data_IF_009291694152
#
_entry.id   IF_009291694152
#
_cell.length_a   1.000
_cell.length_b   1.000
_cell.length_c   1.000
_cell.angle_alpha   90.00
_cell.angle_beta   90.00
_cell.angle_gamma   90.00
#
_symmetry.space_group_name_H-M   'P 1'
#
loop_
_entity.id
_entity.type
_entity.pdbx_description
1 polymer ?
#
# COMPACT_ATOMS: atom_id res chain seq x y z
N UNK A 1 -22.16 -21.63 6.20
CA UNK A 1 -21.50 -21.16 4.70
C UNK A 1 -21.46 -21.22 3.38
N UNK A 2 -22.50 -21.16 2.37
CA UNK A 2 -22.78 -21.48 1.61
C UNK A 2 -21.95 -21.31 0.48
N UNK A 3 -20.47 -20.81 1.17
CA UNK A 3 -19.54 -20.65 -0.18
C UNK A 3 -18.86 -22.60 -0.24
N UNK A 4 -18.33 -23.08 0.46
CA UNK A 4 -17.59 -24.96 0.46
C UNK A 4 -18.74 -25.30 -0.84
N UNK A 5 -20.03 -25.35 -1.08
CA UNK A 5 -21.28 -26.16 -2.02
C UNK A 5 -20.64 -25.41 -3.36
N UNK A 6 -20.22 -24.30 -3.79
CA UNK A 6 -19.71 -23.82 -5.16
C UNK A 6 -18.30 -23.92 -5.60
N UNK A 7 -17.71 -23.41 -4.59
CA UNK A 7 -16.20 -23.48 -4.68
C UNK A 7 -15.07 -24.64 -3.90
N UNK A 8 -14.59 -25.14 -4.24
CA UNK A 8 -13.35 -26.18 -3.43
C UNK A 8 -12.63 -25.55 -3.14
N UNK A 9 -12.45 -24.21 -3.19
CA UNK A 9 -11.05 -23.19 -2.41
C UNK A 9 -10.67 -23.62 -0.80
N UNK A 10 -9.55 -23.38 -0.20
CA UNK A 10 -9.41 -23.68 1.06
C UNK A 10 -10.55 -22.72 1.87
N UNK A 11 -10.62 -23.22 2.94
CA UNK A 11 -11.81 -22.90 3.86
C UNK A 11 -11.25 -21.13 4.06
N UNK A 12 -9.67 -20.88 4.25
CA UNK A 12 -9.51 -19.41 4.88
C UNK A 12 -9.42 -18.66 4.10
N UNK A 13 -9.89 -18.55 2.57
CA UNK A 13 -10.28 -17.91 1.64
C UNK A 13 -11.64 -17.30 1.72
N UNK A 14 -12.37 -18.29 2.99
CA UNK A 14 -13.82 -17.42 3.03
C UNK A 14 -13.84 -16.57 4.01
N UNK A 15 -12.49 -17.01 5.23
CA UNK A 15 -12.51 -16.10 6.43
C UNK A 15 -11.80 -14.47 6.01
N UNK A 16 -11.25 -14.60 5.21
CA UNK A 16 -10.48 -13.51 4.89
C UNK A 16 -11.24 -12.78 3.92
N UNK A 17 -12.02 -13.40 2.91
CA UNK A 17 -12.94 -12.24 2.38
C UNK A 17 -14.15 -12.06 3.02
N UNK A 18 -14.57 -12.33 4.64
CA UNK A 18 -15.04 -11.91 5.63
C UNK A 18 -14.33 -10.71 5.97
N UNK A 19 -13.25 -10.95 6.67
CA UNK A 19 -12.14 -9.50 7.01
C UNK A 19 -12.39 -8.66 6.00
N UNK A 20 -12.00 -8.54 4.48
CA UNK A 20 -11.90 -8.03 4.04
C UNK A 20 -13.49 -7.04 3.48
N UNK A 21 -14.32 -7.84 3.91
CA UNK A 21 -15.62 -7.58 3.67
C UNK A 21 -16.24 -5.86 4.92
N UNK A 22 -15.73 -7.09 5.77
CA UNK A 22 -15.69 -5.76 7.64
C UNK A 22 -15.13 -4.75 7.23
N UNK A 23 -13.55 -4.92 6.99
CA UNK A 23 -12.60 -4.03 6.99
C UNK A 23 -13.24 -2.63 5.81
N UNK A 24 -13.84 -3.06 4.59
CA UNK A 24 -14.40 -2.20 4.02
C UNK A 24 -15.63 -1.56 4.34
N UNK A 25 -16.53 -2.07 5.04
CA UNK A 25 -17.97 -1.80 5.63
C UNK A 25 -17.70 -1.14 7.14
N UNK A 26 -16.42 -0.91 7.45
CA UNK A 26 -15.88 0.06 8.70
C UNK A 26 -15.40 1.47 7.71
N UNK A 27 -14.90 1.09 7.15
CA UNK A 27 -13.89 2.12 6.35
C UNK A 27 -15.32 3.11 5.83
N UNK A 28 -16.17 2.53 5.15
CA UNK A 28 -17.13 3.06 4.59
C UNK A 28 -18.11 3.75 5.38
N UNK A 29 -18.29 3.01 6.45
CA UNK A 29 -19.19 3.98 7.76
C UNK A 29 -18.44 4.98 8.36
N UNK A 30 -17.02 4.88 8.24
CA UNK A 30 -16.39 6.23 8.71
C UNK A 30 -16.31 7.16 7.92
N UNK A 31 -16.11 7.25 6.95
CA UNK A 31 -16.40 8.32 5.56
C UNK A 31 -17.82 8.32 5.46
N UNK A 32 -18.22 8.37 5.84
CA UNK A 32 -19.72 8.45 5.60
C UNK A 32 -20.16 9.35 6.91
N UNK A 33 -20.21 9.05 7.60
CA UNK A 33 -20.30 9.74 8.85
C UNK A 33 -18.92 11.23 8.95
N UNK A 34 -18.31 11.02 8.61
CA UNK A 34 -17.52 12.54 7.92
C UNK A 34 -18.03 13.03 6.95
N UNK A 35 -18.92 13.01 5.94
CA UNK A 35 -19.81 13.61 4.48
C UNK A 35 -18.84 13.40 3.57
N UNK A 36 -17.20 12.21 3.76
CA UNK A 36 -15.99 12.15 2.40
C UNK A 36 -16.30 10.74 1.23
N UNK A 37 -17.88 10.23 1.35
CA UNK A 37 -18.30 9.34 0.81
C UNK A 37 -18.66 9.92 -0.78
N UNK A 38 -18.31 10.15 -2.17
CA UNK A 38 -18.87 10.03 -3.15
C UNK A 38 -19.81 8.93 -3.45
N UNK A 39 -20.16 8.28 -2.91
CA UNK A 39 -20.96 6.70 -3.29
C UNK A 39 -21.60 6.38 -1.46
N UNK A 40 -22.75 6.07 -2.40
CA UNK A 40 -23.84 5.45 -1.43
C UNK A 40 -23.80 4.03 -0.98
N UNK A 41 -23.07 3.38 -1.48
CA UNK A 41 -22.56 2.00 -0.96
C UNK A 41 -21.09 1.60 -0.55
N UNK A 42 -20.80 0.92 -0.20
CA UNK A 42 -18.97 0.33 -0.28
C UNK A 42 -18.77 -0.21 -1.34
N UNK A 43 -18.17 -0.16 -1.84
CA UNK A 43 -17.41 -0.78 -3.11
C UNK A 43 -16.06 -0.90 -3.27
N UNK A 44 -16.01 -2.13 -3.68
CA UNK A 44 -14.26 -2.07 -4.33
C UNK A 44 -13.79 -1.68 -5.15
N UNK A 45 -12.90 -0.85 -5.40
CA UNK A 45 -12.54 -0.23 -6.63
C UNK A 45 -11.77 -1.09 -7.86
N UNK A 46 -10.78 -1.57 -6.97
CA UNK A 46 -9.77 -2.89 -7.50
C UNK A 46 -9.78 -4.00 -6.81
N UNK A 47 -9.68 -4.87 -7.83
CA UNK A 47 -9.07 -6.33 -7.61
C UNK A 47 -8.14 -6.50 -6.87
N UNK A 48 -8.09 -7.43 -5.37
CA UNK A 48 -6.97 -7.53 -4.91
C UNK A 48 -7.28 -8.73 -3.79
N UNK A 49 -6.50 -9.40 -3.46
CA UNK A 49 -6.33 -10.36 -2.26
C UNK A 49 -5.52 -10.57 -1.60
N UNK A 50 -6.18 -10.58 0.24
CA UNK A 50 -5.82 -10.88 0.79
C UNK A 50 -4.95 -12.07 1.49
N UNK A 51 -4.13 -12.86 1.57
CA UNK A 51 -3.71 -14.32 1.68
C UNK A 51 -3.48 -14.14 2.97
N UNK A 52 -3.77 -15.12 3.48
CA UNK A 52 -3.62 -15.74 5.37
C UNK A 52 -2.31 -16.51 5.06
N UNK A 53 -1.04 -15.64 6.48
CA UNK A 53 0.07 -17.05 6.18
C UNK A 53 -0.34 -18.31 6.23
N UNK A 54 -1.55 -19.04 6.76
CA UNK A 54 -1.24 -20.22 6.40
C UNK A 54 -1.79 -20.86 5.32
N UNK A 55 -2.54 -20.14 4.16
CA UNK A 55 -2.36 -20.40 2.73
C UNK A 55 -1.02 -20.35 1.72
N UNK A 56 -0.16 -19.45 2.55
CA UNK A 56 1.20 -19.01 1.99
C UNK A 56 2.31 -19.20 2.56
N UNK A 57 3.05 -20.14 1.65
CA UNK A 57 4.58 -19.93 2.09
C UNK A 57 5.63 -19.45 0.98
N UNK A 58 6.56 -18.59 1.63
CA UNK A 58 7.58 -17.99 1.19
C UNK A 58 8.63 -19.15 0.63
N UNK A 59 9.31 -19.20 -0.49
CA UNK A 59 10.36 -20.35 -0.77
C UNK A 59 11.17 -19.32 -1.38
N UNK A 60 11.48 -18.28 -0.80
CA UNK A 60 13.11 -17.78 -1.00
C UNK A 60 12.54 -16.84 -2.15
N UNK A 61 12.53 -17.08 -3.75
CA UNK A 61 12.63 -16.77 -4.83
C UNK A 61 10.79 -16.68 -5.17
N UNK A 62 9.98 -17.10 -4.84
CA UNK A 62 8.53 -17.65 -5.03
C UNK A 62 7.83 -17.32 -4.05
N UNK A 63 6.88 -17.23 -4.13
CA UNK A 63 5.59 -17.79 -3.13
C UNK A 63 4.67 -19.09 -3.86
N UNK A 64 4.80 -19.47 -2.94
CA UNK A 64 3.66 -20.58 -2.99
C UNK A 64 2.44 -20.65 -2.19
N UNK A 65 1.50 -20.67 -3.01
CA UNK A 65 0.35 -20.26 -2.54
C UNK A 65 -0.87 -21.61 -2.58
N UNK A 66 -1.14 -21.88 -1.82
CA UNK A 66 -2.43 -22.83 -1.48
C UNK A 66 -3.97 -22.31 -2.15
N UNK A 67 -4.36 -23.12 -3.38
CA UNK A 67 -5.47 -23.00 -3.63
C UNK A 67 -6.68 -23.32 -3.09
N UNK A 68 -6.97 -24.61 -3.50
CA UNK A 68 -7.55 -26.33 -2.85
C UNK A 68 -6.24 -26.70 -2.17
N UNK A 69 -7.53 -27.80 -1.27
CA UNK A 69 -6.27 -29.07 -1.00
C UNK A 69 -5.23 -29.87 -1.41
N UNK A 70 -4.01 -29.54 -1.21
CA UNK A 70 -3.13 -30.18 -2.01
C UNK A 70 -2.69 -29.82 -3.75
N UNK A 71 -3.12 -28.35 -3.97
CA UNK A 71 -3.02 -27.70 -5.01
C UNK A 71 -2.06 -26.48 -4.55
N UNK A 72 -1.23 -26.11 -5.58
CA UNK A 72 -0.77 -24.85 -4.87
C UNK A 72 0.01 -23.70 -6.45
N UNK A 73 -0.67 -22.73 -6.33
CA UNK A 73 -0.27 -22.11 -7.47
C UNK A 73 1.65 -20.98 -6.93
N UNK A 74 2.09 -20.71 -7.77
CA UNK A 74 3.38 -20.78 -7.61
C UNK A 74 3.68 -18.74 -8.33
N UNK A 75 3.89 -18.11 -7.68
CA UNK A 75 4.22 -16.97 -8.21
C UNK A 75 5.48 -16.43 -7.71
N UNK A 76 6.54 -16.35 -8.98
CA UNK A 76 7.62 -16.04 -9.31
C UNK A 76 7.87 -14.46 -8.42
N UNK A 77 8.28 -14.02 -7.22
CA UNK A 77 9.22 -12.98 -7.51
C UNK A 77 10.39 -12.50 -7.74
N UNK A 78 9.81 -11.01 -7.96
CA UNK A 78 10.72 -10.34 -8.71
C UNK A 78 11.21 -8.90 -7.39
N UNK A 79 12.69 -8.96 -7.47
CA UNK A 79 12.92 -7.78 -5.84
C UNK A 79 14.32 -7.64 -6.46
N UNK A 80 14.33 -6.12 -6.13
CA UNK A 80 15.74 -5.11 -6.75
C UNK A 80 16.32 -5.42 -5.35
N UNK A 81 17.35 -4.79 -5.38
CA UNK A 81 18.32 -4.72 -4.27
C UNK A 81 17.90 -3.66 -3.15
N UNK A 82 16.87 -3.73 -3.02
CA UNK A 82 16.45 -2.61 -1.65
C UNK A 82 15.65 -4.07 -0.87
N UNK A 83 14.79 -4.76 -1.88
CA UNK A 83 13.87 -5.82 -1.08
C UNK A 83 14.79 -6.47 -0.94
N UNK A 84 16.01 -6.77 -1.25
CA UNK A 84 16.67 -7.78 -1.21
C UNK A 84 17.22 -8.49 0.40
N UNK A 85 17.69 -7.79 0.61
CA UNK A 85 17.85 -7.40 2.75
C UNK A 85 17.15 -7.69 3.70
N UNK A 86 15.47 -7.46 2.85
CA UNK A 86 14.74 -8.13 3.44
C UNK A 86 14.60 -9.03 3.47
N UNK A 87 14.92 -9.83 2.57
CA UNK A 87 14.89 -11.65 1.93
C UNK A 87 15.14 -12.28 2.92
N UNK A 88 16.63 -11.47 2.86
CA UNK A 88 17.89 -12.06 3.85
C UNK A 88 17.45 -12.25 5.17
N UNK A 89 17.15 -10.81 6.04
CA UNK A 89 16.83 -11.10 6.85
C UNK A 89 15.38 -11.88 7.06
N UNK A 90 14.45 -12.31 6.62
CA UNK A 90 13.15 -12.97 6.86
C UNK A 90 14.13 -14.51 6.87
N UNK A 91 15.01 -14.92 5.82
CA UNK A 91 15.91 -15.98 5.95
C UNK A 91 16.62 -16.65 6.99
N UNK A 92 17.56 -15.33 7.59
CA UNK A 92 17.69 -15.66 8.74
C UNK A 92 16.69 -15.37 9.85
N UNK A 93 15.39 -15.84 9.87
CA UNK A 93 14.70 -15.80 10.65
C UNK A 93 14.31 -14.70 11.76
N UNK A 94 15.23 -13.74 11.47
CA UNK A 94 14.83 -12.25 11.83
C UNK A 94 13.62 -11.82 11.63
N UNK A 95 13.18 -11.71 10.67
CA UNK A 95 12.19 -11.29 10.19
C UNK A 95 11.04 -12.55 9.68
N UNK A 96 9.11 -12.35 10.26
CA UNK A 96 8.39 -13.18 9.19
C UNK A 96 7.95 -12.33 8.54
N UNK A 97 7.23 -13.31 7.80
CA UNK A 97 5.97 -12.76 6.51
C UNK A 97 5.20 -13.03 7.44
N UNK A 98 4.53 -11.52 7.23
CA UNK A 98 2.96 -11.03 7.72
C UNK A 98 1.71 -11.30 6.82
N UNK A 99 1.23 -10.51 6.57
CA UNK A 99 -0.10 -10.55 5.69
C UNK A 99 0.49 -9.69 4.23
N UNK A 100 -0.29 -11.26 2.85
CA UNK A 100 0.69 -10.76 2.00
C UNK A 100 -0.76 -10.03 1.36
N UNK A 101 -0.48 -8.92 0.47
CA UNK A 101 -1.74 -8.55 -0.34
C UNK A 101 -1.03 -8.89 -1.68
N UNK A 102 -1.76 -8.97 -2.92
CA UNK A 102 -1.67 -9.29 -4.62
C UNK A 102 -2.56 -8.02 -5.19
N UNK A 103 -2.29 -7.19 -6.00
CA UNK A 103 -3.07 -6.35 -6.49
C UNK A 103 -3.01 -6.60 -7.61
N UNK A 104 -4.04 -6.26 -8.78
CA UNK A 104 -4.39 -6.16 -10.19
C UNK A 104 -3.55 -4.93 -10.61
N UNK A 105 -2.27 -5.44 -10.80
CA UNK A 105 -1.88 -3.66 -11.74
C UNK A 105 -2.23 -3.94 -13.54
N UNK A 106 -3.49 -3.37 -13.84
CA UNK A 106 -3.61 -3.28 -15.34
C UNK A 106 -2.13 -1.90 -15.83
N UNK A 107 -1.77 -2.92 -16.56
CA UNK A 107 -0.70 -1.85 -17.50
C UNK A 107 -1.65 -0.95 -18.45
N UNK A 108 -1.34 0.26 -18.07
CA UNK A 108 -2.57 1.33 -19.21
C UNK A 108 -1.65 2.13 -19.91
N UNK A 109 -1.72 1.39 -21.01
CA UNK A 109 -1.01 1.42 -22.72
C UNK A 109 -1.35 3.63 -22.54
N UNK A 110 0.09 4.18 -22.64
CA UNK A 110 -0.01 5.60 -22.23
C UNK A 110 0.21 6.15 -23.54
N UNK A 111 0.43 5.08 -25.07
CA UNK A 111 0.54 5.57 -26.11
C UNK A 111 -0.28 6.41 -26.34
N UNK A 112 -1.81 6.23 -26.31
CA UNK A 112 -2.81 7.29 -26.64
C UNK A 112 -4.28 7.72 -25.65
N UNK A 113 -4.13 8.26 -24.43
CA UNK A 113 -4.92 8.18 -23.76
C UNK A 113 -6.29 9.48 -24.31
N UNK A 114 -7.74 8.78 -24.23
CA UNK A 114 -8.40 9.34 -24.08
C UNK A 114 -8.72 11.03 -23.72
N UNK A 115 -8.38 10.88 -22.15
CA UNK A 115 -7.97 12.07 -21.37
C UNK A 115 -6.37 11.72 -20.83
N UNK A 116 -6.26 13.54 -20.09
CA UNK A 116 -4.88 13.57 -19.76
C UNK A 116 -5.17 14.00 -18.18
N UNK A 117 -4.42 13.50 -17.14
CA UNK A 117 -4.41 14.79 -16.43
C UNK A 117 -2.69 15.12 -15.78
N UNK A 118 -1.75 15.95 -15.79
CA UNK A 118 -1.01 16.43 -15.71
C UNK A 118 -1.12 17.02 -14.08
N UNK A 119 -0.14 16.26 -13.10
CA UNK A 119 0.02 16.69 -11.92
C UNK A 119 1.32 17.35 -11.54
N UNK A 120 1.60 18.06 -10.88
CA UNK A 120 3.15 18.77 -10.53
C UNK A 120 2.91 19.16 -9.04
N UNK A 121 4.04 18.16 -8.44
CA UNK A 121 4.02 18.61 -7.18
C UNK A 121 4.99 19.36 -6.31
N UNK A 122 5.08 20.65 -5.98
CA UNK A 122 5.72 21.10 -4.99
C UNK A 122 5.92 21.02 -3.59
N UNK A 123 6.93 21.66 -3.05
CA UNK A 123 7.14 21.98 -2.04
C UNK A 123 6.19 22.40 -0.71
N UNK A 124 5.20 23.85 -1.93
CA UNK A 124 4.14 24.48 -0.97
C UNK A 124 3.09 24.20 -1.96
N UNK A 125 2.85 23.31 -3.22
CA UNK A 125 1.66 23.57 -3.79
C UNK A 125 1.90 22.07 -4.28
N UNK A 126 0.46 21.29 -4.22
CA UNK A 126 -0.14 20.47 -5.51
C UNK A 126 -1.10 21.06 -6.57
N UNK A 127 -0.44 21.34 -7.76
CA UNK A 127 -1.56 21.66 -9.73
C UNK A 127 -1.71 20.06 -9.70
N UNK A 128 -2.61 20.24 -10.37
CA UNK A 128 -3.60 19.04 -11.35
C UNK A 128 -4.10 20.09 -11.75
N UNK A 129 -4.00 19.27 -13.29
CA UNK A 129 -4.44 20.17 -14.76
C UNK A 129 -4.94 18.53 -15.91
N UNK A 130 -6.20 18.86 -15.91
CA UNK A 130 -7.06 17.64 -16.73
C UNK A 130 -7.15 18.36 -18.39
N UNK A 131 -7.45 17.73 -19.31
CA UNK A 131 -8.01 17.72 -20.65
C UNK A 131 -9.29 18.05 -20.70
N UNK A 132 -10.14 18.21 -19.68
CA UNK A 132 -11.59 18.85 -19.32
C UNK A 132 -10.75 20.07 -18.45
N UNK A 133 -11.41 21.34 -18.79
CA UNK A 133 -10.38 22.60 -18.29
C UNK A 133 -10.72 22.50 -16.31
N UNK A 134 -10.32 21.66 -15.99
CA UNK A 134 -10.71 21.56 -14.32
C UNK A 134 -9.37 21.69 -14.22
N UNK A 135 -8.93 23.01 -13.23
CA UNK A 135 -7.54 23.23 -12.53
C UNK A 135 -7.56 23.26 -10.88
N UNK A 136 -7.01 22.15 -10.37
CA UNK A 136 -6.55 21.94 -9.28
C UNK A 136 -5.29 22.28 -8.53
N UNK A 137 -5.74 23.36 -7.58
CA UNK A 137 -4.49 23.66 -6.57
C UNK A 137 -4.83 23.58 -5.62
N UNK A 138 -3.72 23.15 -4.59
CA UNK A 138 -3.80 22.45 -3.08
C UNK A 138 -2.73 22.91 -2.64
N UNK A 139 -2.82 23.94 -1.90
CA UNK A 139 -1.34 24.87 -1.07
C UNK A 139 -1.44 24.14 -0.41
N UNK A 140 -0.01 23.89 0.33
CA UNK A 140 0.40 23.25 1.61
C UNK A 140 1.68 24.03 1.89
N UNK A 141 1.99 23.77 3.49
CA UNK A 141 2.86 24.00 4.17
C UNK A 141 4.40 23.39 4.38
N UNK A 142 4.33 22.07 3.51
CA UNK A 142 5.32 21.05 3.52
C UNK A 142 6.60 21.84 3.48
N UNK A 143 6.79 23.14 2.66
CA UNK A 143 8.38 23.80 2.33
C UNK A 143 8.63 24.39 4.06
N UNK A 144 7.67 24.91 4.92
CA UNK A 144 7.56 25.44 6.23
C UNK A 144 8.08 24.75 7.07
N UNK A 145 7.31 23.43 7.05
CA UNK A 145 7.49 22.59 8.33
C UNK A 145 9.46 21.89 7.76
N UNK A 146 9.52 21.70 6.79
CA UNK A 146 10.92 21.09 6.42
C UNK A 146 11.95 22.27 7.17
N UNK A 147 11.78 23.40 6.44
CA UNK A 147 12.43 24.69 6.85
C UNK A 147 12.74 24.54 8.56
N UNK A 148 11.73 24.72 8.78
CA UNK A 148 11.48 24.62 10.20
C UNK A 148 11.85 23.77 11.15
N UNK A 149 11.82 22.31 10.86
CA UNK A 149 12.49 20.84 11.06
C UNK A 149 13.56 20.94 11.41
N UNK A 150 14.21 21.47 9.99
CA UNK A 150 15.88 21.51 9.44
C UNK A 150 16.79 22.38 10.39
N UNK A 151 16.00 23.84 10.67
CA UNK A 151 16.72 24.77 11.93
C UNK A 151 16.40 24.00 13.35
N UNK A 152 15.64 23.27 13.44
CA UNK A 152 15.22 23.20 15.21
C UNK A 152 16.53 21.75 14.86
N UNK A 153 17.03 20.97 14.14
CA UNK A 153 17.79 20.24 13.67
C UNK A 153 19.66 20.80 13.90
N UNK A 154 19.84 21.95 13.05
CA UNK A 154 20.71 22.63 13.10
C UNK A 154 21.40 23.25 14.61
N UNK A 155 19.99 23.71 15.27
CA UNK A 155 20.71 24.03 16.54
C UNK A 155 21.21 23.25 17.36
N UNK A 156 20.49 21.59 17.37
CA UNK A 156 20.83 21.00 18.45
C UNK A 156 22.20 20.52 17.88
N UNK A 157 22.65 20.21 16.36
CA UNK A 157 23.80 19.92 16.36
C UNK A 157 24.89 20.80 16.72
N UNK A 158 24.97 22.16 16.44
CA UNK A 158 25.94 23.06 17.05
C UNK A 158 26.06 22.95 18.40
N UNK A 159 25.04 22.86 19.05
CA UNK A 159 24.80 22.71 20.61
C UNK A 159 25.63 21.24 21.14
N UNK A 160 25.24 20.52 20.49
CA UNK A 160 26.12 19.06 20.77
C UNK A 160 27.58 19.60 20.57
N UNK A 161 27.91 20.29 19.59
CA UNK A 161 28.95 20.33 19.14
C UNK A 161 30.16 21.67 19.90
N UNK A 162 29.25 22.34 20.35
CA UNK A 162 29.71 23.20 21.75
C UNK A 162 30.15 22.22 22.56
N UNK A 163 28.80 21.56 23.38
CA UNK A 163 29.53 20.60 24.38
C UNK A 163 30.41 19.65 24.25
N UNK A 164 30.37 18.94 23.11
CA UNK A 164 31.79 17.85 22.57
C UNK A 164 33.37 18.79 22.73
N UNK A 165 33.56 20.47 22.39
CA UNK A 165 34.51 20.80 22.53
C UNK A 165 34.89 21.69 23.97
N UNK A 166 33.72 21.37 24.70
CA UNK A 166 33.99 21.66 26.67
C UNK A 166 34.16 20.86 27.16
N UNK A 167 34.60 19.83 26.48
CA UNK A 167 35.20 17.87 27.49
C UNK A 167 36.79 17.70 26.30
#
# INVERSE_FOLDING_TARGET
MKSKKRWDYSTHYCHLACRVATSMLKSFRRLKRKGLTKCDRPEAKKLFIQLDPVLVKFEGDRLRISVKPRKFLYIQLRFGDYQRKFIEEWRSGKLRVGEISINENKDVDLSNPDDWIAIDINESNVTAVSSNPHILRIENNLRTIHTTYFNIIRRIQKLIRLILRAY
#
